data_IF_758813504043
#
_entry.id   IF_758813504043
#
_cell.length_a   1.000
_cell.length_b   1.000
_cell.length_c   1.000
_cell.angle_alpha   90.00
_cell.angle_beta   90.00
_cell.angle_gamma   90.00
#
_symmetry.space_group_name_H-M   'P 1'
#
loop_
_entity.id
_entity.type
_entity.pdbx_description
1 polymer ?
#
# COMPACT_ATOMS: atom_id res chain seq x y z
N UNK A 1 28.22 0.69 -4.11
CA UNK A 1 28.50 1.18 -2.75
C UNK A 1 27.14 0.81 -1.97
N UNK A 2 26.75 0.23 -1.36
CA UNK A 2 26.11 -0.13 0.05
C UNK A 2 26.11 1.47 1.33
N UNK A 3 25.09 1.76 1.42
CA UNK A 3 24.48 2.85 2.17
C UNK A 3 23.08 2.67 2.97
N UNK A 4 23.00 2.69 4.28
CA UNK A 4 21.75 2.78 4.56
C UNK A 4 20.75 0.97 5.38
N UNK A 5 21.79 0.72 5.78
CA UNK A 5 21.20 -0.50 6.14
C UNK A 5 21.63 -0.89 7.96
N UNK A 6 21.54 -0.09 9.03
CA UNK A 6 21.42 -0.58 10.61
C UNK A 6 20.37 0.00 10.85
N UNK A 7 19.96 1.46 11.36
CA UNK A 7 18.55 1.84 12.16
C UNK A 7 17.32 1.77 11.86
N UNK A 8 17.00 1.31 10.98
CA UNK A 8 15.59 1.33 10.11
C UNK A 8 14.94 0.37 10.84
N UNK A 9 15.31 -0.68 11.58
CA UNK A 9 14.19 -1.77 12.55
C UNK A 9 13.96 -1.08 12.87
N UNK A 10 14.60 -0.65 14.48
CA UNK A 10 14.11 -0.21 15.91
C UNK A 10 13.22 1.16 15.73
N UNK A 11 13.73 1.99 14.60
CA UNK A 11 12.71 2.79 14.48
C UNK A 11 11.70 2.43 13.98
N UNK A 12 11.66 1.87 12.36
CA UNK A 12 10.00 1.11 12.42
C UNK A 12 9.35 0.02 13.51
N UNK A 13 10.10 -0.08 14.21
CA UNK A 13 9.11 -0.45 15.33
C UNK A 13 8.52 -0.10 16.60
N UNK A 14 9.30 1.21 17.09
CA UNK A 14 9.18 1.87 17.69
C UNK A 14 7.84 2.88 17.27
N UNK A 15 7.89 3.56 15.77
CA UNK A 15 6.75 4.29 14.95
C UNK A 15 5.39 3.49 15.12
N UNK A 16 5.46 1.85 14.95
CA UNK A 16 4.20 1.43 14.70
C UNK A 16 3.64 0.73 16.30
N UNK A 17 4.11 0.95 17.22
CA UNK A 17 3.97 0.55 18.69
C UNK A 17 2.95 1.77 18.81
N UNK A 18 3.88 3.17 18.83
CA UNK A 18 3.40 4.46 18.86
C UNK A 18 1.87 4.99 18.43
N UNK A 19 1.58 4.26 16.88
CA UNK A 19 0.75 4.17 16.08
C UNK A 19 -0.31 3.23 16.91
N UNK A 20 -0.34 2.16 17.37
CA UNK A 20 -0.95 1.16 18.22
C UNK A 20 -1.18 1.67 19.35
N UNK A 21 -1.01 2.46 20.18
CA UNK A 21 -1.09 3.25 21.21
C UNK A 21 -2.04 4.02 20.97
N UNK A 22 -1.61 4.86 20.20
CA UNK A 22 -2.69 5.92 19.54
C UNK A 22 -4.13 5.94 19.05
N UNK A 23 -4.16 4.22 18.42
CA UNK A 23 -5.40 4.25 18.05
C UNK A 23 -6.02 3.73 19.11
N UNK A 24 -5.37 2.93 20.00
CA UNK A 24 -5.86 2.54 21.46
C UNK A 24 -7.00 3.18 22.40
N UNK A 25 -5.79 4.57 22.47
CA UNK A 25 -6.59 5.84 22.88
C UNK A 25 -7.45 6.40 22.53
N UNK A 26 -7.68 6.90 20.89
CA UNK A 26 -8.60 7.27 20.24
C UNK A 26 -9.67 6.35 20.32
N UNK A 27 -9.76 4.48 20.23
CA UNK A 27 -10.61 4.01 20.49
C UNK A 27 -11.36 4.64 22.00
N UNK A 28 -10.62 4.87 22.91
CA UNK A 28 -10.58 5.51 23.96
C UNK A 28 -12.10 6.10 24.36
N UNK A 29 -11.92 7.34 22.97
CA UNK A 29 -13.27 8.31 23.18
C UNK A 29 -14.21 7.83 22.65
N UNK A 30 -14.81 6.52 22.00
CA UNK A 30 -15.58 6.39 20.80
C UNK A 30 -16.61 5.78 22.20
N UNK A 31 -17.59 6.69 22.75
CA UNK A 31 -18.76 5.89 23.39
C UNK A 31 -18.66 4.17 23.02
N UNK A 32 -18.70 3.55 23.73
CA UNK A 32 -18.61 1.78 23.08
C UNK A 32 -20.65 1.37 23.06
N UNK A 33 -20.98 1.13 21.88
CA UNK A 33 -22.02 0.53 21.57
C UNK A 33 -21.94 -0.78 21.62
N UNK A 34 -22.60 -1.39 21.78
CA UNK A 34 -23.16 -3.43 21.96
C UNK A 34 -22.61 -3.42 20.12
N UNK A 35 -21.71 -4.37 19.99
CA UNK A 35 -21.82 -4.57 18.35
C UNK A 35 -21.07 -4.01 17.60
N UNK A 36 -20.36 -3.06 18.09
CA UNK A 36 -19.73 -1.79 17.03
C UNK A 36 -18.61 -2.74 15.88
N UNK A 37 -18.36 -2.68 14.84
CA UNK A 37 -17.52 -2.65 14.07
C UNK A 37 -16.49 -1.56 13.45
N UNK A 38 -14.75 -2.69 13.57
CA UNK A 38 -14.18 -1.83 12.92
C UNK A 38 -13.45 -2.35 11.67
N UNK A 39 -13.13 -1.01 11.23
CA UNK A 39 -12.27 -1.16 10.12
C UNK A 39 -10.86 -0.72 9.67
N UNK A 40 -9.82 -0.81 9.71
CA UNK A 40 -8.64 -0.46 10.12
C UNK A 40 -8.20 -0.36 8.58
N UNK A 41 -7.49 0.79 8.03
CA UNK A 41 -6.45 1.43 7.23
C UNK A 41 -5.19 1.50 7.79
N UNK A 42 -3.94 0.83 7.05
CA UNK A 42 -3.00 1.13 7.72
C UNK A 42 -1.94 1.26 6.78
N UNK A 43 -1.34 2.70 6.90
CA UNK A 43 -0.46 3.27 6.49
C UNK A 43 0.57 3.20 5.58
N UNK A 44 1.05 3.00 4.62
CA UNK A 44 2.00 2.34 3.53
C UNK A 44 3.54 2.56 4.13
N UNK A 45 3.66 3.14 5.47
CA UNK A 45 4.83 3.40 6.36
C UNK A 45 4.90 1.92 7.19
N UNK A 46 3.84 1.31 7.47
CA UNK A 46 4.21 -0.08 7.82
C UNK A 46 4.18 -1.16 6.74
N UNK A 47 3.99 -0.84 5.93
CA UNK A 47 4.07 -2.08 4.79
C UNK A 47 4.82 -2.00 4.12
N UNK A 48 5.51 -3.17 3.64
CA UNK A 48 6.11 -3.38 2.72
C UNK A 48 5.78 -4.28 1.20
N UNK A 49 5.81 -4.06 0.32
CA UNK A 49 5.71 -4.39 -1.18
C UNK A 49 6.78 -5.34 -2.10
N UNK A 50 6.29 -6.18 -2.79
CA UNK A 50 6.99 -6.48 -3.33
C UNK A 50 6.22 -7.04 -4.90
N UNK A 51 6.70 -7.27 -5.77
CA UNK A 51 6.01 -7.83 -7.01
C UNK A 51 6.88 -9.17 -7.22
N UNK A 52 5.79 -10.52 -7.01
CA UNK A 52 6.38 -11.47 -7.23
C UNK A 52 6.29 -12.26 -8.11
N UNK A 53 7.26 -12.38 -8.82
CA UNK A 53 7.98 -13.34 -10.12
C UNK A 53 6.80 -14.33 -10.21
N UNK A 54 5.92 -14.84 -11.10
CA UNK A 54 5.27 -15.88 -11.58
C UNK A 54 6.31 -16.86 -11.51
N UNK A 55 5.73 -18.15 -11.20
CA UNK A 55 6.42 -19.61 -11.14
C UNK A 55 5.34 -20.37 -11.23
N UNK A 56 5.51 -21.46 -12.28
CA UNK A 56 4.54 -22.90 -12.21
C UNK A 56 4.77 -23.74 -11.51
N UNK A 57 6.31 -23.97 -10.51
CA UNK A 57 6.45 -24.60 -9.67
C UNK A 57 5.83 -24.38 -7.88
N UNK A 58 4.86 -23.32 -8.14
CA UNK A 58 4.41 -23.21 -6.65
C UNK A 58 3.37 -23.18 -6.96
N UNK A 59 2.54 -24.41 -6.12
CA UNK A 59 1.72 -24.92 -6.79
C UNK A 59 0.42 -24.49 -5.35
N UNK A 60 1.33 -24.05 -4.69
CA UNK A 60 0.39 -24.05 -3.13
C UNK A 60 0.90 -22.48 -2.01
N UNK A 61 -0.43 -22.22 -1.26
CA UNK A 61 -0.15 -21.36 -0.57
C UNK A 61 1.07 -21.17 0.77
N UNK A 62 2.09 -22.03 0.47
CA UNK A 62 2.42 -22.23 1.76
C UNK A 62 4.18 -22.08 1.19
N UNK A 63 4.14 -22.39 -0.45
CA UNK A 63 5.60 -22.27 -1.29
C UNK A 63 5.35 -21.18 -1.48
N UNK A 64 3.93 -20.64 -1.69
CA UNK A 64 4.11 -19.18 -2.04
C UNK A 64 4.75 -18.17 -1.22
N UNK A 65 3.93 -18.68 0.06
CA UNK A 65 4.18 -17.44 1.56
C UNK A 65 6.25 -17.63 1.36
N UNK A 66 6.91 -19.07 1.56
CA UNK A 66 7.87 -18.96 1.09
C UNK A 66 9.06 -18.80 0.30
N UNK A 67 8.29 -18.70 -0.87
CA UNK A 67 8.80 -17.70 -1.87
C UNK A 67 8.92 -16.44 -1.60
N UNK A 68 7.68 -15.85 -1.11
CA UNK A 68 7.61 -14.27 -0.57
C UNK A 68 8.80 -14.20 0.01
N UNK A 69 8.84 -14.75 1.61
CA UNK A 69 9.61 -14.53 2.08
C UNK A 69 11.20 -14.24 1.54
N UNK A 70 11.42 -15.26 0.60
CA UNK A 70 12.80 -14.94 -0.32
C UNK A 70 13.33 -13.87 -0.75
N UNK A 71 11.80 -13.26 -2.05
CA UNK A 71 11.49 -12.28 -2.27
C UNK A 71 12.19 -11.09 -2.04
N UNK A 72 11.37 -10.93 -0.11
CA UNK A 72 11.75 -9.74 0.49
C UNK A 72 12.59 -9.71 0.90
N UNK A 73 13.18 -10.88 1.71
CA UNK A 73 14.48 -11.02 2.24
C UNK A 73 15.51 -10.37 1.13
N UNK A 74 15.31 -10.37 -0.18
CA UNK A 74 16.40 -9.61 -1.20
C UNK A 74 16.10 -8.48 -1.34
N UNK A 75 15.07 -7.89 -1.45
CA UNK A 75 14.43 -6.42 -1.24
C UNK A 75 14.66 -5.65 0.03
N UNK A 76 14.35 -6.09 0.93
CA UNK A 76 14.39 -5.69 2.42
C UNK A 76 15.59 -6.39 3.03
N UNK A 77 16.23 -7.56 3.22
CA UNK A 77 17.44 -7.91 3.39
C UNK A 77 16.42 -8.94 5.17
N UNK A 78 17.00 -9.68 5.83
CA UNK A 78 16.81 -10.48 7.08
C UNK A 78 15.88 -9.60 7.45
N UNK A 79 14.22 -10.14 7.61
CA UNK A 79 13.21 -9.06 7.48
C UNK A 79 13.02 -9.08 9.71
N UNK A 80 13.70 -10.13 10.41
CA UNK A 80 14.03 -10.38 11.76
C UNK A 80 12.60 -10.46 13.00
N UNK A 81 11.71 -10.33 11.95
CA UNK A 81 10.09 -10.28 12.54
C UNK A 81 9.57 -11.43 11.91
N UNK A 82 8.67 -11.97 12.45
CA UNK A 82 7.65 -12.62 11.78
C UNK A 82 6.62 -11.98 11.15
N UNK A 83 6.44 -12.32 9.89
CA UNK A 83 5.55 -11.17 9.04
C UNK A 83 4.32 -11.72 8.53
N UNK A 84 2.93 -11.28 8.25
CA UNK A 84 2.13 -11.47 7.30
C UNK A 84 2.18 -11.28 5.95
N UNK A 85 1.80 -12.00 5.08
CA UNK A 85 1.90 -11.86 3.46
C UNK A 85 0.25 -11.63 3.16
N UNK A 86 0.01 -10.84 2.41
CA UNK A 86 -1.44 -10.69 1.58
C UNK A 86 -0.83 -10.78 0.10
N UNK A 87 -1.76 -11.27 -0.61
CA UNK A 87 -1.39 -11.83 -2.31
C UNK A 87 -2.68 -11.41 -2.98
N UNK A 88 -2.13 -10.56 -4.23
CA UNK A 88 -3.37 -9.75 -5.11
C UNK A 88 -3.70 -11.26 -6.00
N UNK A 89 -4.92 -11.29 -6.20
CA UNK A 89 -5.09 -12.26 -7.73
C UNK A 89 -4.43 -12.09 -8.34
N UNK A 90 -3.96 -12.86 -9.18
CA UNK A 90 -3.35 -12.56 -10.82
C UNK A 90 -3.64 -13.70 -11.72
N UNK A 91 -3.55 -13.31 -12.82
CA UNK A 91 -3.81 -14.59 -13.70
C UNK A 91 -2.73 -15.64 -13.79
N UNK A 92 -2.56 -16.55 -14.37
CA UNK A 92 -1.03 -17.60 -14.44
C UNK A 92 -0.46 -16.87 -15.66
N UNK A 93 0.95 -17.07 -15.50
CA UNK A 93 1.81 -16.41 -16.25
C UNK A 93 2.33 -14.90 -15.72
N UNK A 94 1.47 -14.47 -15.12
CA UNK A 94 1.77 -12.92 -14.49
C UNK A 94 2.13 -12.35 -12.90
N UNK A 95 3.07 -11.99 -12.78
CA UNK A 95 3.78 -11.69 -11.65
C UNK A 95 2.43 -11.02 -10.98
N UNK A 96 2.59 -11.07 -9.37
CA UNK A 96 1.69 -10.71 -8.33
C UNK A 96 2.13 -9.91 -7.87
N UNK A 97 1.17 -9.05 -7.09
CA UNK A 97 1.86 -7.84 -5.68
C UNK A 97 1.36 -8.47 -4.65
N UNK A 98 2.23 -8.36 -4.15
CA UNK A 98 2.71 -8.76 -2.49
C UNK A 98 2.48 -7.81 -1.53
N UNK A 99 1.93 -8.05 -0.30
CA UNK A 99 1.95 -6.73 0.84
C UNK A 99 2.39 -7.32 1.96
N UNK A 100 3.41 -7.12 2.56
CA UNK A 100 3.95 -7.62 4.35
C UNK A 100 3.91 -6.65 5.65
N UNK A 101 3.13 -6.97 6.18
CA UNK A 101 3.39 -6.17 7.38
C UNK A 101 3.93 -7.26 8.63
N UNK A 102 4.71 -6.45 9.64
CA UNK A 102 4.85 -7.24 10.99
C UNK A 102 3.38 -7.60 11.22
N UNK A 103 3.49 -8.91 12.43
CA UNK A 103 2.58 -9.81 12.37
C UNK A 103 2.27 -8.98 14.28
N UNK A 104 3.60 -8.56 14.57
CA UNK A 104 3.14 -8.05 15.76
C UNK A 104 2.19 -6.71 15.91
N UNK A 105 2.51 -6.06 15.12
CA UNK A 105 1.53 -4.56 14.50
C UNK A 105 0.25 -5.34 14.55
N UNK A 106 -0.27 -6.83 13.62
CA UNK A 106 -1.61 -7.04 13.42
C UNK A 106 -2.01 -7.55 14.53
N UNK A 107 -1.16 -8.33 15.95
CA UNK A 107 -1.52 -8.06 17.06
C UNK A 107 -1.90 -7.41 17.69
N UNK A 108 -1.18 -6.13 17.97
CA UNK A 108 -1.37 -4.92 18.69
C UNK A 108 -3.04 -4.44 17.97
N UNK A 109 -3.37 -4.01 16.48
CA UNK A 109 -4.29 -4.10 16.06
C UNK A 109 -5.47 -4.61 16.75
N UNK A 110 -5.39 -5.80 16.13
CA UNK A 110 -6.17 -6.75 16.79
C UNK A 110 -6.72 -7.01 18.40
N UNK A 111 -5.84 -7.00 19.04
CA UNK A 111 -5.23 -6.61 20.75
C UNK A 111 -6.92 -4.98 21.17
N UNK A 112 -6.15 -3.74 20.37
CA UNK A 112 -7.32 -2.92 20.36
C UNK A 112 -8.44 -2.90 20.36
N UNK A 113 -9.25 -3.78 19.46
CA UNK A 113 -10.43 -3.79 18.65
C UNK A 113 -11.25 -4.77 20.11
N UNK A 114 -10.31 -6.07 20.41
CA UNK A 114 -10.65 -6.45 21.48
C UNK A 114 -10.65 -6.25 23.22
N UNK A 115 -10.25 -5.07 23.53
CA UNK A 115 -10.13 -4.64 24.56
C UNK A 115 -11.84 -3.26 24.58
N UNK A 116 -12.08 -3.24 23.19
CA UNK A 116 -13.19 -2.41 23.16
C UNK A 116 -14.82 -3.25 23.38
N UNK A 117 -14.61 -4.89 22.87
CA UNK A 117 -15.20 -5.97 22.40
C UNK A 117 -15.81 -5.70 21.05
N UNK A 118 -15.17 -4.72 20.12
CA UNK A 118 -15.24 -4.51 19.20
C UNK A 118 -15.03 -6.19 18.09
N UNK A 119 -16.42 -5.93 16.77
CA UNK A 119 -15.70 -6.89 16.16
C UNK A 119 -14.56 -6.02 14.42
N UNK A 120 -13.36 -6.33 14.97
CA UNK A 120 -12.52 -6.16 13.83
C UNK A 120 -12.93 -7.11 12.24
N UNK A 121 -13.57 -5.99 11.00
CA UNK A 121 -13.95 -6.58 10.73
C UNK A 121 -12.79 -6.91 9.38
N UNK A 122 -11.78 -5.77 9.52
CA UNK A 122 -10.77 -5.51 8.38
C UNK A 122 -9.80 -4.86 9.06
N UNK A 123 -8.54 -4.95 8.82
CA UNK A 123 -6.94 -4.72 8.40
C UNK A 123 -6.77 -4.16 7.07
N UNK A 124 -6.32 -3.42 6.32
CA UNK A 124 -6.06 -3.10 4.90
C UNK A 124 -5.18 -1.69 4.38
N UNK A 125 -4.22 -2.25 3.88
CA UNK A 125 -2.85 -1.21 3.71
C UNK A 125 -3.79 -0.43 3.21
N UNK A 126 -3.28 0.73 3.14
CA UNK A 126 -3.85 1.92 2.61
C UNK A 126 -3.86 1.80 0.78
N UNK A 127 -2.72 1.22 0.71
CA UNK A 127 -2.59 1.20 -1.03
C UNK A 127 -3.66 0.67 -1.78
N UNK A 128 -4.01 -0.38 -0.96
CA UNK A 128 -4.66 -1.57 -2.06
C UNK A 128 -6.08 -0.87 -1.33
N UNK A 129 -6.79 -0.20 -0.22
CA UNK A 129 -7.84 0.24 -0.21
C UNK A 129 -8.29 1.87 -0.86
N UNK A 130 -7.38 2.53 -1.24
CA UNK A 130 -7.12 3.51 -2.15
C UNK A 130 -7.63 3.07 -3.82
N UNK A 131 -6.59 2.23 -4.26
CA UNK A 131 -6.65 1.16 -5.50
C UNK A 131 -7.50 0.72 -5.61
N UNK A 132 -8.69 -0.23 -4.98
CA UNK A 132 -10.09 -0.83 -5.13
C UNK A 132 -10.97 0.39 -5.01
N UNK A 133 -10.83 1.33 -4.60
CA UNK A 133 -11.64 2.38 -4.58
C UNK A 133 -11.92 2.80 -6.01
N UNK A 134 -10.44 3.24 -6.42
CA UNK A 134 -10.43 4.05 -7.73
C UNK A 134 -10.41 3.10 -8.94
N UNK A 135 -10.29 1.85 -8.72
CA UNK A 135 -9.97 1.05 -10.04
C UNK A 135 -11.06 1.31 -11.30
N UNK A 136 -12.47 1.62 -11.22
CA UNK A 136 -13.36 2.42 -12.01
C UNK A 136 -12.91 3.27 -12.96
N UNK A 137 -12.07 4.14 -12.21
CA UNK A 137 -11.43 5.01 -12.82
C UNK A 137 -10.21 5.30 -13.22
N UNK A 138 -9.63 4.03 -13.35
CA UNK A 138 -8.22 3.51 -13.76
C UNK A 138 -8.65 3.07 -15.11
N UNK A 139 -7.54 3.25 -15.94
CA UNK A 139 -7.45 2.88 -17.74
C UNK A 139 -7.12 0.67 -16.89
N UNK A 140 -7.43 0.30 -18.11
CA UNK A 140 -7.33 -1.59 -18.06
C UNK A 140 -5.91 -1.67 -18.57
N UNK A 141 -5.04 -1.13 -19.15
CA UNK A 141 -4.24 -0.72 -19.98
C UNK A 141 -2.51 -0.10 -19.02
N UNK A 142 -2.29 0.63 -19.62
CA UNK A 142 -1.28 1.24 -18.80
C UNK A 142 -1.62 2.67 -18.37
N UNK A 143 -0.81 2.51 -16.62
CA UNK A 143 -1.61 3.83 -15.57
C UNK A 143 0.00 3.38 -14.58
N UNK A 144 0.05 4.54 -14.05
CA UNK A 144 0.95 5.42 -13.19
C UNK A 144 -0.01 5.19 -11.74
N UNK A 145 -0.58 4.38 -10.91
CA UNK A 145 -0.96 4.82 -9.84
C UNK A 145 -0.15 5.39 -8.61
N UNK A 146 -0.61 6.22 -8.05
CA UNK A 146 0.78 6.92 -6.54
C UNK A 146 -0.54 7.08 -5.56
N UNK A 147 0.01 6.96 -4.64
CA UNK A 147 -0.80 6.77 -2.98
C UNK A 147 1.03 7.98 -2.50
N UNK A 148 0.14 9.10 -2.47
CA UNK A 148 1.23 10.00 -1.77
C UNK A 148 0.80 10.27 -0.22
N UNK A 149 1.22 9.70 0.80
CA UNK A 149 1.03 9.77 2.63
C UNK A 149 2.61 10.93 2.70
N UNK A 150 1.90 11.98 3.71
CA UNK A 150 3.34 12.05 4.29
C UNK A 150 4.54 11.72 4.53
N UNK A 151 5.49 11.98 4.17
CA UNK A 151 6.78 11.69 4.00
C UNK A 151 6.93 10.36 3.42
N UNK A 152 5.78 10.04 2.64
CA UNK A 152 6.03 8.27 1.80
C UNK A 152 5.10 8.66 0.58
N UNK A 153 5.63 8.07 -0.62
CA UNK A 153 4.89 7.71 -1.84
C UNK A 153 4.72 6.37 -2.10
N UNK A 154 3.73 5.52 -1.95
CA UNK A 154 3.59 4.20 -3.05
C UNK A 154 3.14 4.31 -3.91
N UNK A 155 3.88 3.70 -5.54
CA UNK A 155 3.62 3.86 -6.22
C UNK A 155 3.29 2.24 -6.81
N UNK A 156 2.53 1.70 -8.25
CA UNK A 156 1.88 0.77 -8.65
C UNK A 156 1.53 1.45 -9.95
N UNK A 157 2.74 0.51 -11.07
CA UNK A 157 2.81 0.44 -12.57
C UNK A 157 1.67 -0.69 -12.87
N UNK A 158 1.07 -0.48 -13.80
CA UNK A 158 0.33 -1.27 -14.28
C UNK A 158 1.08 -0.82 -16.05
N UNK A 159 1.68 -2.26 -16.88
CA UNK A 159 1.68 -2.40 -18.04
C UNK A 159 0.93 -3.16 -18.83
N UNK A 160 0.15 -3.21 -20.04
CA UNK A 160 -0.33 -4.16 -20.82
C UNK A 160 -1.30 -5.15 -19.86
N UNK A 161 -1.64 -4.19 -19.13
CA UNK A 161 -2.72 -4.60 -17.90
C UNK A 161 -2.48 -5.63 -16.71
N UNK A 162 -1.40 -5.78 -16.79
CA UNK A 162 -0.15 -6.52 -15.73
C UNK A 162 0.30 -5.33 -14.80
N UNK A 163 0.34 -5.96 -13.72
CA UNK A 163 1.65 -5.20 -12.65
C UNK A 163 2.75 -5.56 -13.14
N UNK A 164 3.66 -4.48 -13.83
CA UNK A 164 4.88 -4.17 -14.25
C UNK A 164 5.83 -4.04 -12.41
N UNK A 165 5.58 -2.56 -12.19
CA UNK A 165 5.78 -2.01 -10.60
C UNK A 165 5.72 -1.64 -9.31
N UNK A 166 6.51 -2.07 -8.04
CA UNK A 166 5.52 -1.52 -7.08
C UNK A 166 6.81 -1.00 -6.41
N UNK A 167 6.87 0.40 -6.07
CA UNK A 167 7.69 1.33 -5.02
C UNK A 167 7.45 1.72 -4.01
N UNK A 168 8.38 1.69 -2.76
CA UNK A 168 7.55 2.75 -1.73
C UNK A 168 9.11 3.65 -1.27
N UNK A 169 8.55 4.96 -1.52
CA UNK A 169 10.00 6.08 -1.44
C UNK A 169 9.47 7.07 -0.54
N UNK A 170 10.95 7.23 0.37
CA UNK A 170 10.77 8.29 1.52
C UNK A 170 11.12 9.47 0.54
N UNK A 171 9.99 10.67 1.21
CA UNK A 171 10.35 12.04 0.28
C UNK A 171 10.11 12.73 1.11
N UNK A 172 10.59 14.09 0.41
CA UNK A 172 10.26 15.53 1.79
C UNK A 172 8.56 15.53 0.97
N UNK A 173 7.38 16.10 2.15
CA UNK A 173 6.24 16.19 1.79
C UNK A 173 6.08 17.14 1.76
N UNK A 174 6.48 17.70 -0.03
CA UNK A 174 5.89 19.05 -0.84
C UNK A 174 6.10 18.44 -1.98
N UNK A 175 4.64 19.53 -2.97
CA UNK A 175 4.15 19.22 -4.49
C UNK A 175 5.44 19.41 -4.70
N UNK A 176 6.72 20.13 -5.27
CA UNK A 176 7.49 19.99 -5.90
C UNK A 176 8.41 18.34 -5.51
N UNK A 177 8.52 17.75 -4.49
CA UNK A 177 8.74 16.73 -4.68
C UNK A 177 7.73 15.42 -4.97
N UNK A 178 7.05 15.61 -4.94
CA UNK A 178 5.83 14.60 -5.86
C UNK A 178 6.17 14.70 -7.24
N UNK A 179 6.58 15.88 -7.60
CA UNK A 179 6.78 16.47 -9.13
C UNK A 179 7.98 15.97 -9.83
N UNK A 180 8.86 15.85 -8.66
CA UNK A 180 10.50 15.13 -9.24
C UNK A 180 9.96 13.87 -9.21
N UNK A 181 9.45 12.97 -8.49
CA UNK A 181 9.41 11.96 -8.29
C UNK A 181 8.20 11.15 -9.22
N UNK A 182 7.05 12.32 -10.01
CA UNK A 182 6.45 11.39 -11.13
C UNK A 182 7.33 11.48 -12.49
N UNK A 183 8.08 12.55 -12.63
CA UNK A 183 9.50 12.74 -13.60
C UNK A 183 9.96 11.69 -13.45
N UNK A 184 10.67 11.29 -12.40
CA UNK A 184 12.02 10.21 -12.57
C UNK A 184 11.16 8.86 -13.00
N UNK A 185 10.33 8.79 -12.44
CA UNK A 185 9.52 7.70 -12.70
C UNK A 185 8.62 7.44 -13.91
N UNK A 186 8.64 8.35 -14.49
CA UNK A 186 8.59 8.73 -16.26
C UNK A 186 9.49 8.49 -17.03
N UNK A 187 10.50 9.34 -16.82
CA UNK A 187 11.94 9.04 -17.22
C UNK A 187 12.28 7.63 -17.29
N UNK A 188 12.36 6.83 -16.13
CA UNK A 188 12.48 5.18 -15.76
C UNK A 188 12.00 4.30 -16.60
N UNK A 189 10.98 4.77 -17.08
CA UNK A 189 10.15 4.13 -18.28
C UNK A 189 10.42 4.51 -19.74
N UNK A 190 10.66 5.48 -19.53
CA UNK A 190 11.12 6.28 -21.48
C UNK A 190 12.42 5.24 -21.49
N UNK A 191 13.78 5.12 -20.33
CA UNK A 191 14.56 4.60 -20.66
C UNK A 191 14.40 2.78 -20.73
N UNK A 192 13.20 2.69 -20.70
CA UNK A 192 12.67 0.71 -20.84
C UNK A 192 12.40 0.51 -22.12
N UNK A 193 12.13 1.73 -22.94
CA UNK A 193 11.70 1.85 -24.42
C UNK A 193 10.04 2.26 -24.24
N UNK A 194 9.43 2.62 -22.99
CA UNK A 194 8.16 2.61 -22.78
C UNK A 194 7.22 4.14 -22.69
N UNK A 195 6.35 4.23 -23.43
CA UNK A 195 5.83 5.32 -23.15
C UNK A 195 5.14 5.50 -22.03
N UNK A 196 5.22 7.28 -21.67
CA UNK A 196 4.86 7.74 -20.47
C UNK A 196 3.30 7.24 -19.90
N UNK A 197 3.05 6.42 -19.06
CA UNK A 197 1.74 5.67 -18.42
C UNK A 197 0.94 6.83 -18.05
N UNK A 198 -0.65 7.27 -18.22
CA UNK A 198 -1.06 8.14 -17.81
C UNK A 198 -1.08 8.28 -15.86
N UNK A 199 -0.33 9.25 -15.04
CA UNK A 199 -0.82 9.62 -13.89
C UNK A 199 -1.44 9.61 -13.13
N UNK A 200 -2.15 8.65 -12.03
CA UNK A 200 -3.19 8.66 -11.30
C UNK A 200 -2.60 8.68 -10.09
N UNK A 201 -2.88 10.30 -8.92
CA UNK A 201 -2.47 9.81 -7.88
C UNK A 201 -3.72 10.61 -6.66
N UNK A 202 -3.29 9.89 -5.81
CA UNK A 202 -3.87 10.31 -3.82
C UNK A 202 -3.49 10.61 -3.45
N UNK A 203 -3.98 11.74 -2.81
CA UNK A 203 -3.03 12.78 -1.61
C UNK A 203 -3.82 13.09 -0.76
N UNK A 204 -4.64 12.81 0.21
CA UNK A 204 -5.51 13.19 0.68
C UNK A 204 -5.51 14.50 1.77
N UNK A 205 -4.26 14.35 2.24
CA UNK A 205 -3.44 15.53 3.21
C UNK A 205 -3.12 17.45 2.20
N UNK A 206 -3.28 16.68 0.76
CA UNK A 206 -2.88 17.53 -0.54
C UNK A 206 -4.08 18.62 -1.18
N UNK A 207 -4.99 19.24 -0.17
CA UNK A 207 -6.07 19.58 -0.71
C UNK A 207 -6.05 20.51 -1.76
N UNK A 208 -4.57 21.33 -2.21
CA UNK A 208 -5.09 22.47 -2.58
C UNK A 208 -3.81 22.72 -3.55
N UNK A 209 -2.91 22.27 -3.81
CA UNK A 209 -1.87 22.25 -5.11
C UNK A 209 -1.77 20.84 -5.70
N UNK A 210 -1.82 21.19 -6.83
CA UNK A 210 -1.82 19.99 -8.22
C UNK A 210 -0.59 20.09 -8.12
N UNK A 211 0.71 18.91 -8.47
CA UNK A 211 1.67 19.07 -8.90
C UNK A 211 1.83 19.52 -10.26
N UNK A 212 2.63 20.45 -10.29
CA UNK A 212 3.16 21.23 -11.46
C UNK A 212 2.91 20.29 -12.70
N UNK A 213 2.45 20.86 -13.91
CA UNK A 213 2.14 20.33 -15.60
C UNK A 213 3.46 19.61 -15.24
N UNK A 214 3.81 18.46 -15.38
CA UNK A 214 5.28 17.35 -16.24
C UNK A 214 4.90 17.48 -17.31
N UNK A 215 5.66 17.81 -18.49
CA UNK A 215 5.53 17.82 -19.78
C UNK A 215 5.64 16.17 -19.98
N UNK A 216 4.24 15.81 -21.09
CA UNK A 216 4.31 14.62 -21.62
C UNK A 216 3.80 13.50 -20.50
N UNK A 217 3.38 14.01 -19.44
CA UNK A 217 2.75 13.24 -18.63
C UNK A 217 0.90 13.72 -18.24
N UNK A 218 0.23 13.30 -18.63
CA UNK A 218 -0.99 13.41 -18.23
C UNK A 218 -1.46 13.01 -16.84
N UNK A 219 -2.03 13.76 -15.63
CA UNK A 219 -1.85 13.91 -14.54
C UNK A 219 -3.34 13.94 -13.85
N UNK A 220 -3.81 12.96 -13.08
CA UNK A 220 -5.30 12.99 -12.27
C UNK A 220 -5.23 12.79 -11.03
N UNK A 221 -5.55 13.93 -10.40
CA UNK A 221 -6.21 14.53 -8.82
C UNK A 221 -7.00 13.13 -8.85
N UNK A 222 -6.96 12.07 -7.83
CA UNK A 222 -7.86 11.50 -6.81
C UNK A 222 -8.90 11.67 -6.26
N UNK A 223 -9.32 12.05 -5.84
CA UNK A 223 -10.04 13.07 -4.20
C UNK A 223 -11.31 11.75 -3.85
N UNK A 224 -11.68 11.04 -2.60
CA UNK A 224 -12.71 10.35 -2.24
C UNK A 224 -13.87 11.39 -2.19
N UNK A 225 -15.07 11.19 -2.67
CA UNK A 225 -16.45 12.17 -2.76
C UNK A 225 -16.49 11.84 -1.18
N UNK A 226 -16.52 13.41 -1.05
CA UNK A 226 -17.01 13.79 -0.02
C UNK A 226 -18.43 13.26 0.11
N UNK A 227 -18.06 12.00 1.06
CA UNK A 227 -19.65 11.07 1.71
C UNK A 227 -20.78 11.22 0.92
N UNK A 228 -21.50 10.26 0.63
CA UNK A 228 -22.68 9.64 0.64
C UNK A 228 -22.76 8.21 0.76
N UNK A 229 -23.38 7.83 2.00
CA UNK A 229 -23.36 6.61 2.31
C UNK A 229 -23.96 5.47 1.50
N UNK A 230 -22.97 5.07 0.76
CA UNK A 230 -22.65 3.63 0.02
C UNK A 230 -22.94 2.66 -0.04
N UNK A 231 -23.96 1.81 0.48
CA UNK A 231 -24.05 0.70 0.09
C UNK A 231 -23.80 0.02 -0.84
N UNK A 232 -22.27 -0.36 -0.72
CA UNK A 232 -21.87 -1.01 -2.56
C UNK A 232 -21.01 -2.04 -1.93
N UNK A 233 -21.51 -3.59 -1.65
CA UNK A 233 -20.87 -4.34 -1.31
C UNK A 233 -20.19 -5.82 -2.56
N UNK A 234 -19.52 -4.93 -3.37
CA UNK A 234 -19.10 -5.45 -4.44
C UNK A 234 -17.67 -5.08 -5.18
N UNK A 235 -16.43 -5.33 -4.62
CA UNK A 235 -15.39 -5.94 -5.19
C UNK A 235 -14.57 -6.07 -4.46
N UNK A 236 -14.22 -7.36 -4.46
CA UNK A 236 -13.33 -7.98 -3.36
C UNK A 236 -11.87 -7.80 -4.37
N UNK A 237 -10.93 -6.94 -3.16
CA UNK A 237 -9.53 -7.57 -2.37
C UNK A 237 -9.78 -7.37 -0.95
N UNK A 238 -10.44 -7.46 -0.28
CA UNK A 238 -10.29 -7.81 1.33
C UNK A 238 -10.27 -8.98 2.05
N UNK A 239 -9.11 -9.26 1.69
CA UNK A 239 -8.48 -10.26 2.90
C UNK A 239 -8.17 -9.34 4.29
N UNK A 240 -9.18 -9.28 4.89
CA UNK A 240 -9.40 -8.54 6.04
C UNK A 240 -8.18 -9.64 6.87
N UNK A 241 -7.43 -9.40 7.71
CA UNK A 241 -6.98 -10.25 8.77
C UNK A 241 -8.50 -10.62 9.53
N UNK A 242 -8.95 -11.77 9.88
CA UNK A 242 -9.35 -12.01 11.32
C UNK A 242 -8.16 -12.75 12.04
#
# INVERSE_FOLDING_TARGET
MWLGRVDNKEEARSSWLAATEALTYLLEQVPSQRKSELCILVSNHFIRYCLLPWSEQIDSLRELKSYAEICFEEIYGSLGNEWHFRFSPQASGQDRLAAAMPAALIAGLQQSANDRGWRLRSIQPYLMAAFNRFANALPTQDFLFILAEPKRSTLLLAQSGHWSHVRSLSSIDSDQALGILIARETELQALDGMSAAPVYFHAPDRVKAFPIPICGVSTYPLSLPLSEASEDYLYTMAMAVT
#
